data_IF_442454080099
#
_entry.id   IF_442454080099
#
_cell.length_a   1.000
_cell.length_b   1.000
_cell.length_c   1.000
_cell.angle_alpha   90.00
_cell.angle_beta   90.00
_cell.angle_gamma   90.00
#
_symmetry.space_group_name_H-M   'P 1'
#
loop_
_entity.id
_entity.type
_entity.pdbx_description
1 polymer ?
#
# COMPACT_ATOMS: atom_id res chain seq x y z
N UNK A 1 -5.59 14.97 -9.56
CA UNK A 1 -5.48 16.66 -8.71
C UNK A 1 -3.55 15.59 -8.32
N UNK A 2 -2.46 16.87 -8.33
CA UNK A 2 -1.50 16.84 -7.72
C UNK A 2 -1.59 17.95 -6.35
N UNK A 3 -0.85 17.40 -5.31
CA UNK A 3 -1.04 18.04 -4.35
C UNK A 3 0.02 19.18 -4.44
N UNK A 4 1.07 19.45 -5.17
CA UNK A 4 1.58 20.54 -5.73
C UNK A 4 1.26 21.17 -6.88
N UNK A 5 -0.36 21.25 -6.75
CA UNK A 5 -1.08 22.01 -7.76
C UNK A 5 -1.71 22.71 -7.30
N UNK A 6 -2.52 24.28 -7.63
CA UNK A 6 -3.14 25.15 -7.32
C UNK A 6 -4.44 24.59 -7.16
N UNK A 7 -4.84 23.56 -7.55
CA UNK A 7 -6.25 23.15 -7.21
C UNK A 7 -6.50 22.09 -6.16
N UNK A 8 -5.13 22.11 -5.56
CA UNK A 8 -5.35 21.18 -4.36
C UNK A 8 -4.93 22.46 -3.54
N UNK A 9 -4.72 23.00 -3.61
CA UNK A 9 -3.98 24.36 -2.36
C UNK A 9 -6.04 25.06 -2.12
N UNK A 10 -6.46 25.23 -3.50
CA UNK A 10 -7.90 25.07 -3.51
C UNK A 10 -8.87 24.65 -2.61
N UNK A 11 -8.25 23.07 -2.83
CA UNK A 11 -9.73 22.05 -3.16
C UNK A 11 -9.35 21.79 -1.65
N UNK A 12 -8.46 21.52 -1.03
CA UNK A 12 -7.73 21.03 0.33
C UNK A 12 -8.29 21.95 1.80
N UNK A 13 -8.38 23.21 1.50
CA UNK A 13 -8.88 24.06 2.83
C UNK A 13 -11.06 23.91 2.41
N UNK A 14 -11.38 24.22 1.22
CA UNK A 14 -12.62 23.85 1.15
C UNK A 14 -13.16 22.61 1.99
N UNK A 15 -12.51 21.20 1.57
CA UNK A 15 -12.63 20.32 1.89
C UNK A 15 -12.51 20.12 3.38
N UNK A 16 -11.72 20.47 3.86
CA UNK A 16 -11.41 20.56 5.61
C UNK A 16 -12.49 21.65 5.75
N UNK A 17 -12.67 22.78 6.15
CA UNK A 17 -13.63 23.41 6.34
C UNK A 17 -15.20 23.16 6.29
N UNK A 18 -15.00 22.52 5.21
CA UNK A 18 -16.64 22.11 5.07
C UNK A 18 -16.95 20.11 5.62
N UNK A 19 -16.37 19.41 5.96
CA UNK A 19 -15.65 18.38 6.74
C UNK A 19 -16.28 18.53 8.35
N UNK A 20 -15.34 19.98 8.91
CA UNK A 20 -16.12 20.10 10.07
C UNK A 20 -17.46 20.90 10.38
N UNK A 21 -17.82 20.91 9.40
CA UNK A 21 -18.95 22.22 9.18
C UNK A 21 -20.34 21.30 9.18
N UNK A 22 -19.99 20.45 8.31
CA UNK A 22 -21.40 19.27 8.02
C UNK A 22 -21.36 18.23 9.75
N UNK A 23 -22.49 17.65 9.40
CA UNK A 23 -23.11 16.75 10.40
C UNK A 23 -22.32 15.70 10.51
N UNK A 24 -21.92 15.19 11.74
CA UNK A 24 -20.98 13.61 11.46
C UNK A 24 -21.21 12.79 10.96
N UNK A 25 -22.28 12.37 11.26
CA UNK A 25 -23.08 11.12 9.97
C UNK A 25 -22.75 11.50 8.86
N UNK A 26 -22.81 12.73 8.47
CA UNK A 26 -22.76 13.12 6.80
C UNK A 26 -20.96 13.33 6.36
N UNK A 27 -20.20 13.29 7.31
CA UNK A 27 -18.50 13.11 7.08
C UNK A 27 -18.01 12.05 6.17
N UNK A 28 -18.27 10.76 6.84
CA UNK A 28 -18.19 9.75 5.49
C UNK A 28 -18.27 10.08 4.05
N UNK A 29 -19.82 10.20 3.85
CA UNK A 29 -20.09 10.95 2.52
C UNK A 29 -19.30 11.95 2.00
N UNK A 30 -19.28 13.18 2.71
CA UNK A 30 -18.30 14.02 2.41
C UNK A 30 -16.76 14.05 1.98
N UNK A 31 -16.05 12.96 2.72
CA UNK A 31 -15.21 12.05 2.10
C UNK A 31 -14.93 11.35 0.91
N UNK A 32 -16.18 10.17 1.01
CA UNK A 32 -16.00 9.98 -0.53
C UNK A 32 -16.11 10.36 -1.46
N UNK A 33 -16.98 11.54 -1.37
CA UNK A 33 -17.26 12.44 -2.93
C UNK A 33 -16.50 12.88 -2.69
N UNK A 34 -15.48 13.71 -2.14
CA UNK A 34 -14.41 14.76 -1.82
C UNK A 34 -13.57 14.12 -2.58
N UNK A 35 -13.04 12.28 -2.31
CA UNK A 35 -11.87 11.38 -2.91
C UNK A 35 -11.88 11.12 -4.10
N UNK A 36 -13.44 10.85 -4.83
CA UNK A 36 -13.89 10.36 -6.54
C UNK A 36 -13.80 11.86 -6.74
N UNK A 37 -13.81 13.18 -7.05
CA UNK A 37 -13.77 14.24 -7.08
C UNK A 37 -12.26 14.63 -7.37
N UNK A 38 -11.34 14.57 -6.15
CA UNK A 38 -10.02 14.52 -5.96
C UNK A 38 -9.51 13.18 -7.16
N UNK A 39 -9.62 12.07 -7.40
CA UNK A 39 -9.42 11.29 -8.58
C UNK A 39 -9.97 11.30 -9.94
N UNK A 40 -11.05 11.72 -10.10
CA UNK A 40 -11.84 11.98 -11.23
C UNK A 40 -10.68 13.26 -12.15
N UNK A 41 -10.38 14.04 -11.03
CA UNK A 41 -9.58 15.35 -11.86
C UNK A 41 -8.49 14.58 -12.58
N UNK A 42 -8.00 13.66 -12.43
CA UNK A 42 -7.03 12.99 -13.67
C UNK A 42 -7.28 12.34 -14.78
N UNK A 43 -8.79 11.32 -14.55
CA UNK A 43 -9.50 10.51 -15.59
C UNK A 43 -10.87 10.49 -15.07
N UNK A 44 -11.82 11.19 -15.32
CA UNK A 44 -13.36 10.33 -14.89
C UNK A 44 -13.19 8.86 -15.00
N UNK A 45 -12.43 8.37 -16.21
CA UNK A 45 -13.28 6.74 -16.22
C UNK A 45 -12.76 5.98 -15.37
N UNK A 46 -11.26 6.02 -15.07
CA UNK A 46 -11.04 5.62 -14.09
C UNK A 46 -11.10 5.59 -12.57
N UNK A 47 -12.56 6.65 -12.50
CA UNK A 47 -13.08 6.30 -11.14
C UNK A 47 -14.34 4.83 -11.23
N UNK A 48 -14.65 5.02 -12.33
CA UNK A 48 -15.67 3.46 -12.85
C UNK A 48 -14.53 2.14 -12.24
N UNK A 49 -13.08 2.32 -12.71
CA UNK A 49 -12.29 1.19 -12.03
C UNK A 49 -12.38 1.07 -10.87
N UNK A 50 -11.57 2.31 -10.18
CA UNK A 50 -11.73 2.06 -8.46
C UNK A 50 -13.01 1.73 -7.89
N UNK A 51 -14.22 2.28 -8.40
CA UNK A 51 -15.73 1.71 -7.80
C UNK A 51 -15.84 0.17 -8.10
N UNK A 52 -15.61 -0.17 -9.46
CA UNK A 52 -15.59 -1.48 -9.47
C UNK A 52 -14.58 -2.76 -8.77
N UNK A 53 -13.63 -2.05 -8.21
CA UNK A 53 -12.38 -2.57 -7.63
C UNK A 53 -12.84 -2.77 -6.62
N UNK A 54 -13.50 -1.62 -5.95
CA UNK A 54 -13.87 -1.30 -4.58
C UNK A 54 -15.17 -2.12 -4.17
N UNK A 55 -16.39 -2.52 -5.27
CA UNK A 55 -17.77 -3.04 -4.94
C UNK A 55 -17.05 -4.38 -5.13
N UNK A 56 -16.40 -4.87 -5.77
CA UNK A 56 -15.91 -6.51 -6.02
C UNK A 56 -15.44 -6.74 -4.57
N UNK A 57 -14.39 -6.35 -3.80
CA UNK A 57 -13.63 -6.82 -2.67
C UNK A 57 -14.60 -6.44 -1.53
N UNK A 58 -15.65 -4.93 -1.57
CA UNK A 58 -16.93 -5.05 -0.95
C UNK A 58 -17.62 -6.33 -0.62
N UNK A 59 -17.89 -6.93 -1.38
CA UNK A 59 -18.74 -8.19 -1.84
C UNK A 59 -18.37 -9.18 -1.10
N UNK A 60 -16.98 -9.56 -1.78
CA UNK A 60 -16.24 -10.89 -1.08
C UNK A 60 -15.99 -10.85 0.30
N UNK A 61 -15.32 -9.56 0.65
CA UNK A 61 -15.75 -9.21 2.09
C UNK A 61 -16.61 -9.82 3.26
N UNK A 62 -18.07 -9.19 2.52
CA UNK A 62 -19.38 -9.91 2.95
C UNK A 62 -19.19 -11.68 3.01
N UNK A 63 -19.05 -11.90 1.84
CA UNK A 63 -19.18 -13.22 1.47
C UNK A 63 -18.25 -13.81 2.32
N UNK A 64 -16.77 -13.54 2.46
CA UNK A 64 -15.96 -14.38 3.08
C UNK A 64 -16.31 -14.29 5.03
N UNK A 65 -16.86 -12.92 5.30
CA UNK A 65 -17.10 -12.85 6.81
C UNK A 65 -17.90 -13.78 7.13
N UNK A 66 -19.43 -13.59 6.39
CA UNK A 66 -20.41 -14.51 6.64
C UNK A 66 -20.11 -15.93 6.15
N UNK A 67 -19.48 -16.11 5.69
CA UNK A 67 -18.79 -17.95 5.46
C UNK A 67 -18.29 -18.24 6.38
N UNK A 68 -17.26 -17.45 6.87
CA UNK A 68 -16.05 -17.86 8.02
C UNK A 68 -17.05 -17.50 9.39
N UNK A 69 -17.71 -17.11 9.69
CA UNK A 69 -18.96 -17.31 11.00
C UNK A 69 -19.29 -18.94 10.79
N UNK A 70 -20.10 -19.08 9.50
CA UNK A 70 -20.64 -20.60 9.52
C UNK A 70 -19.39 -21.98 9.41
N UNK A 71 -18.48 -21.19 9.15
CA UNK A 71 -17.17 -21.76 8.90
C UNK A 71 -16.45 -22.67 10.30
N UNK A 72 -17.01 -21.61 11.15
CA UNK A 72 -16.27 -21.58 12.78
C UNK A 72 -17.13 -22.32 13.63
N UNK A 73 -19.03 -22.26 13.29
CA UNK A 73 -19.46 -22.64 13.69
C UNK A 73 -19.80 -24.23 14.06
N UNK A 74 -19.04 -24.34 12.38
CA UNK A 74 -19.27 -26.35 12.42
C UNK A 74 -18.19 -26.20 12.50
N UNK A 75 -17.15 -26.15 12.99
CA UNK A 75 -15.99 -26.67 13.66
C UNK A 75 -15.78 -26.54 15.08
N UNK A 76 -16.84 -25.90 16.00
CA UNK A 76 -17.19 -26.08 17.45
C UNK A 76 -18.27 -26.79 17.27
N UNK A 77 -19.02 -27.38 16.01
CA UNK A 77 -19.60 -28.53 16.15
C UNK A 77 -19.27 -29.69 15.90
N UNK A 78 -17.88 -29.81 15.82
CA UNK A 78 -17.12 -31.26 15.12
C UNK A 78 -17.53 -31.69 14.08
N UNK A 79 -18.48 -30.35 12.92
CA UNK A 79 -18.93 -30.90 11.72
C UNK A 79 -18.19 -30.75 10.60
N UNK A 80 -17.17 -31.53 9.17
CA UNK A 80 -16.45 -31.63 8.61
C UNK A 80 -16.92 -30.03 7.68
N UNK A 81 -15.85 -29.09 7.75
CA UNK A 81 -15.78 -27.91 7.60
C UNK A 81 -15.46 -27.97 5.89
N UNK A 82 -15.95 -27.12 5.33
CA UNK A 82 -15.97 -26.84 3.84
C UNK A 82 -15.19 -25.71 3.51
N UNK A 83 -13.93 -25.27 3.44
CA UNK A 83 -12.94 -24.26 3.36
C UNK A 83 -13.29 -22.68 2.19
N UNK A 84 -15.03 -22.75 1.80
CA UNK A 84 -15.46 -21.91 0.86
C UNK A 84 -14.87 -20.46 0.56
N UNK A 85 -14.59 -19.95 2.10
CA UNK A 85 -14.08 -18.62 2.21
C UNK A 85 -13.00 -18.18 1.80
N UNK A 86 -11.81 -19.70 1.94
CA UNK A 86 -10.47 -19.66 0.90
C UNK A 86 -10.65 -19.11 -0.07
N UNK A 87 -11.87 -20.06 -1.21
CA UNK A 87 -11.60 -20.08 -2.62
C UNK A 87 -12.14 -18.39 -2.69
N UNK A 88 -12.84 -17.99 -2.13
CA UNK A 88 -13.59 -16.94 -2.23
C UNK A 88 -12.25 -15.74 -2.11
N UNK A 89 -11.29 -15.61 -1.11
CA UNK A 89 -9.97 -14.77 -0.99
C UNK A 89 -9.53 -14.84 -2.55
N UNK A 90 -8.97 -16.28 -3.03
CA UNK A 90 -8.98 -16.56 -4.23
C UNK A 90 -9.26 -15.85 -5.64
N UNK A 91 -10.87 -15.71 -5.61
CA UNK A 91 -11.27 -15.45 -6.68
C UNK A 91 -11.43 -13.57 -6.53
N UNK A 92 -11.07 -13.31 -5.47
CA UNK A 92 -11.09 -11.64 -4.91
C UNK A 92 -9.91 -11.43 -5.30
N UNK A 93 -8.59 -12.23 -5.46
CA UNK A 93 -7.33 -11.72 -5.77
C UNK A 93 -7.53 -11.71 -7.55
N UNK A 94 -7.96 -12.87 -8.13
CA UNK A 94 -7.40 -13.67 -9.00
C UNK A 94 -8.50 -12.01 -10.23
N UNK A 95 -9.48 -11.79 -9.20
CA UNK A 95 -10.10 -10.30 -10.44
C UNK A 95 -9.40 -9.42 -10.77
N UNK A 96 -8.41 -8.76 -9.16
CA UNK A 96 -8.00 -7.28 -8.76
C UNK A 96 -6.73 -7.53 -9.41
N UNK A 97 -5.96 -9.06 -9.18
CA UNK A 97 -4.96 -8.87 -10.16
C UNK A 97 -4.88 -9.00 -11.28
N UNK A 98 -6.17 -9.83 -12.05
CA UNK A 98 -6.46 -9.78 -13.63
C UNK A 98 -6.80 -7.83 -14.12
N UNK A 99 -7.25 -7.47 -13.36
CA UNK A 99 -6.80 -6.03 -13.47
C UNK A 99 -5.73 -5.45 -13.33
N UNK A 100 -4.86 -5.22 -12.30
CA UNK A 100 -3.64 -5.07 -12.49
C UNK A 100 -3.02 -5.15 -13.51
N UNK A 101 -3.36 -6.57 -14.04
CA UNK A 101 -2.50 -7.27 -15.18
C UNK A 101 -2.78 -6.53 -15.93
N UNK A 102 -4.21 -6.14 -16.34
CA UNK A 102 -4.66 -5.88 -17.64
C UNK A 102 -3.90 -4.58 -18.50
N UNK A 103 -4.01 -3.76 -16.98
CA UNK A 103 -3.46 -2.02 -16.96
C UNK A 103 -1.91 -1.30 -16.84
N UNK A 104 -1.62 -3.05 -16.06
CA UNK A 104 0.24 -2.86 -15.63
C UNK A 104 1.09 -3.64 -16.32
N UNK A 105 0.57 -4.84 -16.80
CA UNK A 105 1.69 -5.79 -17.42
C UNK A 105 1.33 -6.15 -18.36
N UNK A 106 0.19 -5.45 -19.24
CA UNK A 106 -0.47 -6.31 -20.41
C UNK A 106 0.76 -5.35 -21.64
N UNK A 107 1.48 -4.92 -22.22
CA UNK A 107 2.03 -4.58 -22.93
C UNK A 107 3.60 -5.03 -22.66
N UNK A 108 4.10 -5.06 -21.34
CA UNK A 108 5.60 -5.82 -21.15
C UNK A 108 5.19 -7.54 -21.19
N UNK A 109 3.76 -7.91 -21.16
CA UNK A 109 3.72 -9.28 -21.71
C UNK A 109 4.12 -9.64 -22.89
N UNK A 110 3.22 -8.59 -23.76
CA UNK A 110 2.65 -8.60 -25.61
C UNK A 110 4.59 -8.28 -25.76
N UNK A 111 5.39 -7.03 -25.26
CA UNK A 111 6.51 -7.09 -25.54
C UNK A 111 7.47 -8.60 -25.77
N UNK A 112 6.88 -9.27 -24.71
CA UNK A 112 8.41 -10.15 -24.25
C UNK A 112 7.76 -12.05 -25.29
N UNK A 113 6.42 -11.39 -25.28
CA UNK A 113 5.80 -12.44 -26.62
C UNK A 113 6.34 -12.18 -27.69
N UNK A 114 6.43 -10.68 -28.23
CA UNK A 114 6.97 -10.54 -29.48
C UNK A 114 8.67 -10.76 -29.78
N UNK A 115 9.29 -10.78 -28.68
CA UNK A 115 10.59 -10.96 -28.80
C UNK A 115 10.79 -12.82 -28.98
N UNK A 116 10.08 -13.52 -28.08
CA UNK A 116 9.78 -14.90 -28.43
C UNK A 116 9.23 -15.26 -29.68
N UNK A 117 8.10 -14.70 -30.33
CA UNK A 117 7.96 -14.83 -32.04
C UNK A 117 8.78 -14.20 -32.56
N UNK A 118 9.97 -13.69 -32.54
CA UNK A 118 10.93 -12.81 -33.61
C UNK A 118 11.68 -14.08 -33.45
N UNK A 119 12.26 -14.66 -32.52
CA UNK A 119 13.05 -16.04 -32.38
C UNK A 119 12.52 -17.48 -33.08
N UNK A 120 11.06 -17.23 -33.21
CA UNK A 120 10.51 -18.61 -33.80
C UNK A 120 9.77 -18.18 -35.45
N UNK A 121 10.09 -16.86 -35.59
CA UNK A 121 10.61 -16.36 -37.45
C UNK A 121 8.72 -15.72 -37.70
N UNK A 122 7.94 -15.71 -36.17
CA UNK A 122 6.62 -14.95 -36.88
C UNK A 122 6.43 -13.37 -36.84
N UNK A 123 5.38 -13.01 -36.78
CA UNK A 123 4.89 -11.48 -37.09
C UNK A 123 4.48 -11.17 -35.55
N UNK A 124 4.95 -9.98 -35.59
CA UNK A 124 4.96 -9.36 -34.03
C UNK A 124 3.29 -9.78 -33.53
N UNK A 125 3.05 -9.25 -32.85
CA UNK A 125 1.19 -9.30 -32.02
C UNK A 125 1.50 -7.92 -31.92
N UNK A 126 0.38 -7.14 -32.48
CA UNK A 126 0.11 -5.33 -32.41
C UNK A 126 -0.97 -5.39 -31.59
N UNK A 127 -0.89 -4.98 -30.72
CA UNK A 127 -2.80 -5.15 -29.95
C UNK A 127 -3.32 -3.45 -30.86
N UNK A 128 -4.59 -3.53 -31.06
CA UNK A 128 -5.12 -1.95 -31.24
C UNK A 128 -5.61 -0.98 -30.79
N UNK A 129 -4.87 -1.42 -29.58
CA UNK A 129 -5.36 -0.08 -28.39
C UNK A 129 -4.21 0.00 -27.49
N UNK A 130 -4.48 1.47 -26.87
CA UNK A 130 -3.65 1.89 -25.50
C UNK A 130 -3.75 1.79 -24.43
N UNK A 131 -3.01 1.11 -23.54
CA UNK A 131 -3.40 0.75 -22.27
C UNK A 131 -2.42 1.88 -21.46
N UNK A 132 -3.70 2.89 -20.98
CA UNK A 132 -2.89 4.17 -20.35
C UNK A 132 -3.07 3.39 -18.59
N UNK A 133 -2.17 3.80 -17.65
CA UNK A 133 -1.83 3.35 -16.17
C UNK A 133 -3.20 4.13 -15.35
N UNK A 134 -3.65 3.63 -14.95
CA UNK A 134 -4.84 4.29 -13.79
C UNK A 134 -3.64 4.91 -12.71
N UNK A 135 -3.43 6.07 -12.16
CA UNK A 135 -2.47 6.48 -11.23
C UNK A 135 -3.16 5.69 -10.21
N UNK A 136 -2.09 5.76 -8.29
CA UNK A 136 -2.58 4.70 -7.99
C UNK A 136 -3.16 3.44 -7.80
N UNK A 137 -3.37 2.72 -9.19
CA UNK A 137 -3.99 1.47 -8.96
C UNK A 137 -3.52 0.15 -8.13
N UNK A 138 -2.11 0.35 -8.61
CA UNK A 138 -1.03 -0.64 -7.60
C UNK A 138 -1.84 -0.16 -5.88
N UNK A 139 -1.37 0.72 -5.51
CA UNK A 139 -1.98 1.32 -3.98
C UNK A 139 -3.17 0.76 -3.72
N UNK A 140 -4.41 1.46 -3.97
CA UNK A 140 -5.68 0.88 -4.02
C UNK A 140 -6.33 -0.69 -4.22
N UNK A 141 -5.60 -1.52 -4.89
CA UNK A 141 -5.85 -2.81 -5.03
C UNK A 141 -5.20 -3.43 -3.95
N UNK A 142 -3.57 -3.03 -3.73
CA UNK A 142 -3.10 -3.76 -2.69
C UNK A 142 -4.14 -3.59 -1.05
N UNK A 143 -4.51 -2.43 -1.20
CA UNK A 143 -5.36 -1.78 0.24
C UNK A 143 -6.59 -2.60 0.26
N UNK A 144 -7.56 -2.96 -0.90
CA UNK A 144 -8.33 -3.47 -1.14
C UNK A 144 -8.09 -5.21 -0.73
N UNK A 145 -7.72 -5.38 -1.36
CA UNK A 145 -6.91 -6.78 -1.31
C UNK A 145 -6.40 -7.27 -0.03
N UNK A 146 -5.64 -6.49 1.39
CA UNK A 146 -5.55 -6.27 2.70
C UNK A 146 -6.70 -6.59 3.55
N UNK A 147 -7.54 -5.65 3.29
CA UNK A 147 -9.26 -6.31 3.74
C UNK A 147 -9.40 -7.28 3.55
N UNK A 148 -9.11 -8.16 2.33
CA UNK A 148 -10.06 -9.47 1.96
C UNK A 148 -9.30 -10.42 2.94
N UNK A 149 -8.41 -10.53 2.88
CA UNK A 149 -7.16 -11.29 4.03
C UNK A 149 -7.73 -11.19 4.86
N UNK A 150 -7.60 -9.17 5.54
CA UNK A 150 -7.79 -9.15 7.33
C UNK A 150 -9.25 -10.17 7.58
N UNK A 151 -10.41 -9.81 6.91
CA UNK A 151 -11.88 -10.53 7.16
C UNK A 151 -11.56 -12.09 7.30
N UNK A 152 -10.35 -12.50 6.26
CA UNK A 152 -10.62 -13.94 6.49
C UNK A 152 -9.52 -14.53 7.19
N UNK A 153 -8.94 -13.89 8.02
CA UNK A 153 -7.86 -13.94 8.98
C UNK A 153 -8.66 -13.63 10.03
N UNK A 154 -9.33 -13.23 10.24
CA UNK A 154 -10.77 -12.57 11.40
C UNK A 154 -9.67 -11.02 12.07
N UNK A 155 -8.91 -10.90 11.75
CA UNK A 155 -8.23 -9.44 11.86
C UNK A 155 -9.18 -8.24 12.13
N UNK A 156 -9.95 -8.32 11.28
CA UNK A 156 -11.45 -7.03 10.64
C UNK A 156 -12.83 -7.65 11.03
N UNK A 157 -13.73 -6.81 11.36
CA UNK A 157 -14.90 -7.37 10.89
C UNK A 157 -15.49 -7.34 9.90
N UNK A 158 -15.96 -8.26 9.11
CA UNK A 158 -16.36 -7.56 7.70
C UNK A 158 -17.05 -6.25 7.72
N UNK A 159 -17.11 -5.56 6.58
CA UNK A 159 -18.06 -3.98 6.56
C UNK A 159 -18.99 -4.58 5.92
N UNK A 160 -20.27 -3.94 6.63
CA UNK A 160 -21.46 -3.88 6.21
C UNK A 160 -22.07 -2.79 5.59
N UNK A 161 -21.33 -1.30 5.63
CA UNK A 161 -21.79 -0.07 5.23
C UNK A 161 -20.62 -0.21 4.12
N UNK A 162 -21.70 -0.14 2.81
CA UNK A 162 -20.27 0.40 1.83
C UNK A 162 -20.32 1.83 1.49
N UNK A 163 -20.49 2.83 1.94
CA UNK A 163 -20.13 4.12 1.96
C UNK A 163 -18.87 4.43 2.52
N UNK A 164 -19.01 3.99 3.83
CA UNK A 164 -17.57 3.88 4.82
C UNK A 164 -16.20 3.00 4.15
N UNK A 165 -16.92 1.45 3.68
CA UNK A 165 -15.49 0.63 2.69
C UNK A 165 -15.12 1.50 1.75
N UNK A 166 -16.38 2.28 0.74
CA UNK A 166 -15.66 2.86 -0.36
C UNK A 166 -14.91 3.85 0.29
N UNK A 167 -15.44 4.78 0.80
CA UNK A 167 -14.33 5.58 1.22
C UNK A 167 -13.08 6.01 2.14
N UNK A 168 -12.58 4.67 2.21
CA UNK A 168 -11.54 3.61 3.16
C UNK A 168 -10.88 3.72 2.01
N UNK A 169 -11.24 2.60 1.01
CA UNK A 169 -10.29 2.11 -0.55
C UNK A 169 -10.17 3.89 -1.00
N UNK A 170 -10.72 4.49 -1.03
CA UNK A 170 -10.73 6.46 -1.98
C UNK A 170 -10.18 7.19 -1.44
N UNK A 171 -9.51 7.00 -0.14
CA UNK A 171 -9.30 7.82 1.00
C UNK A 171 -8.22 9.05 -0.16
N UNK A 172 -8.65 10.01 -0.05
CA UNK A 172 -7.95 11.22 -1.31
C UNK A 172 -6.13 11.16 -0.60
N UNK A 173 -6.38 11.30 0.38
CA UNK A 173 -4.86 11.88 0.94
C UNK A 173 -3.70 10.45 0.70
N UNK A 174 -4.61 9.37 0.84
CA UNK A 174 -3.41 7.74 0.88
C UNK A 174 -3.57 7.48 -0.87
N UNK A 175 -4.72 7.76 -1.52
CA UNK A 175 -4.92 7.04 -2.86
C UNK A 175 -4.06 7.09 -3.69
N UNK A 176 -3.27 8.34 -4.04
CA UNK A 176 -1.95 8.50 -5.15
C UNK A 176 -0.58 7.80 -4.82
N UNK A 177 -0.61 8.38 -3.79
CA UNK A 177 1.31 7.97 -3.11
C UNK A 177 1.18 7.84 -2.14
N UNK A 178 0.05 7.67 -1.25
CA UNK A 178 0.30 7.76 0.40
C UNK A 178 0.40 6.37 0.81
N UNK A 179 0.88 6.01 2.27
CA UNK A 179 0.97 5.28 2.67
C UNK A 179 -0.28 3.97 2.24
N UNK A 180 0.42 2.43 2.37
CA UNK A 180 -0.86 1.56 2.14
C UNK A 180 -0.77 1.46 3.42
N UNK A 181 -2.75 1.92 3.71
CA UNK A 181 -3.08 2.05 4.95
C UNK A 181 -3.78 0.17 4.61
N UNK A 182 -3.81 -0.16 6.60
CA UNK A 182 -4.19 -1.50 6.86
C UNK A 182 -6.03 -1.06 6.96
N UNK A 183 -6.96 -2.22 7.16
CA UNK A 183 -8.35 -2.03 7.32
C UNK A 183 -8.31 -2.03 9.02
N UNK A 184 -7.34 -2.80 9.30
CA UNK A 184 -7.19 -2.75 11.30
C UNK A 184 -6.87 -0.95 11.59
N UNK A 185 -6.49 -0.42 10.45
CA UNK A 185 -5.84 1.33 11.51
C UNK A 185 -7.24 1.94 10.75
N UNK A 186 -6.92 2.13 9.17
CA UNK A 186 -7.84 3.28 8.51
C UNK A 186 -9.36 3.45 8.61
N UNK A 187 -10.27 1.89 8.36
CA UNK A 187 -11.40 1.57 7.84
C UNK A 187 -12.38 1.57 9.34
N UNK A 188 -11.19 1.26 10.78
CA UNK A 188 -11.77 1.69 12.20
C UNK A 188 -11.99 2.89 12.22
N UNK A 189 -11.04 4.33 11.97
CA UNK A 189 -10.78 5.80 12.12
C UNK A 189 -12.66 5.88 11.60
N UNK A 190 -13.64 5.41 10.49
CA UNK A 190 -14.53 6.11 10.12
C UNK A 190 -15.72 5.71 11.14
N UNK A 191 -15.87 4.90 11.87
CA UNK A 191 -16.57 4.56 12.80
C UNK A 191 -16.95 6.22 13.53
N UNK A 192 -15.66 6.84 14.23
CA UNK A 192 -15.95 7.87 15.07
C UNK A 192 -15.99 9.54 14.40
N UNK A 193 -16.89 10.29 14.38
CA UNK A 193 -16.39 11.51 14.13
C UNK A 193 -15.54 12.11 14.76
N UNK A 194 -14.50 12.83 14.08
CA UNK A 194 -13.26 13.50 14.33
C UNK A 194 -13.90 15.07 14.68
N UNK A 195 -13.00 15.27 15.76
CA UNK A 195 -12.97 16.89 16.58
C UNK A 195 -11.58 17.61 15.59
N UNK A 196 -12.33 18.97 15.66
CA UNK A 196 -11.28 20.00 15.10
C UNK A 196 -10.42 19.94 16.48
N UNK A 197 -8.89 19.79 16.19
CA UNK A 197 -8.24 19.86 17.23
C UNK A 197 -7.17 20.38 16.85
N UNK A 198 -6.47 21.58 17.56
CA UNK A 198 -5.68 22.64 17.06
C UNK A 198 -4.21 22.19 16.89
N UNK A 199 -4.25 20.75 17.55
CA UNK A 199 -2.51 20.36 17.85
C UNK A 199 -2.68 19.37 16.35
N UNK A 200 -3.69 18.80 15.69
CA UNK A 200 -3.69 18.38 15.06
C UNK A 200 -3.66 19.15 13.71
N UNK A 201 -3.89 20.01 13.48
CA UNK A 201 -4.31 21.11 12.47
C UNK A 201 -2.50 21.55 12.24
N UNK A 202 -2.57 22.17 13.52
CA UNK A 202 -0.76 23.11 13.80
C UNK A 202 0.12 22.15 12.55
N UNK A 203 0.07 20.55 13.45
CA UNK A 203 1.32 19.21 13.13
C UNK A 203 0.99 18.72 11.62
N UNK A 204 -0.33 18.62 11.33
CA UNK A 204 -0.70 18.38 10.03
C UNK A 204 -0.17 19.54 9.12
N UNK A 205 -0.81 20.68 9.23
CA UNK A 205 0.29 22.24 8.86
C UNK A 205 1.92 21.96 8.68
N UNK A 206 2.46 21.74 9.40
CA UNK A 206 4.20 21.48 9.41
C UNK A 206 4.14 20.61 8.95
N UNK A 207 3.60 19.57 8.97
CA UNK A 207 3.78 18.41 7.79
C UNK A 207 3.51 18.73 6.69
N UNK A 208 3.03 19.06 5.94
CA UNK A 208 2.25 19.05 4.83
C UNK A 208 3.42 20.24 4.34
N UNK A 209 3.43 21.69 4.77
CA UNK A 209 4.68 22.02 4.61
C UNK A 209 6.50 21.40 4.41
N UNK A 210 6.47 20.83 5.16
CA UNK A 210 7.53 19.86 5.34
C UNK A 210 7.17 19.14 3.90
N UNK A 211 6.54 17.99 3.90
CA UNK A 211 6.47 17.42 2.40
C UNK A 211 6.62 18.44 1.70
N UNK A 212 5.68 19.42 1.17
CA UNK A 212 6.38 20.68 0.09
C UNK A 212 7.63 20.74 0.01
N UNK A 213 8.41 21.22 0.89
CA UNK A 213 9.78 21.23 0.99
C UNK A 213 10.82 20.58 -0.02
N UNK A 214 10.44 19.00 0.49
CA UNK A 214 11.07 17.54 0.09
C UNK A 214 10.44 17.82 -1.45
N UNK A 215 9.21 17.81 -1.76
CA UNK A 215 8.88 17.92 -2.87
C UNK A 215 9.25 18.78 -4.16
N UNK A 216 8.94 19.93 -4.03
CA UNK A 216 9.56 21.29 -4.58
C UNK A 216 10.45 21.50 -4.53
N UNK A 217 11.61 21.77 -3.02
CA UNK A 217 12.78 22.50 -3.00
C UNK A 217 13.90 21.24 -3.67
N UNK A 218 13.59 20.28 -2.70
CA UNK A 218 14.69 19.26 -2.80
C UNK A 218 14.68 18.41 -4.11
N UNK A 219 13.28 17.20 -4.37
CA UNK A 219 13.11 16.28 -5.18
C UNK A 219 13.26 17.37 -6.70
N UNK A 220 11.90 18.50 -6.82
CA UNK A 220 12.09 18.66 -8.14
C UNK A 220 13.45 19.51 -8.96
N UNK A 221 13.86 20.25 -8.19
CA UNK A 221 15.53 21.13 -8.51
C UNK A 221 16.30 20.21 -8.38
N UNK A 222 16.77 18.66 -7.52
CA UNK A 222 17.53 17.85 -7.99
C UNK A 222 17.31 16.88 -9.44
N UNK A 223 16.23 17.30 -10.02
CA UNK A 223 15.73 16.16 -11.29
C UNK A 223 15.88 17.15 -12.26
N UNK A 224 16.34 18.31 -12.15
CA UNK A 224 16.99 18.98 -13.55
C UNK A 224 18.54 18.65 -13.64
N UNK A 225 19.62 18.74 -12.83
CA UNK A 225 20.93 18.38 -13.08
C UNK A 225 21.00 16.88 -13.16
N UNK A 226 20.16 15.64 -12.62
CA UNK A 226 20.15 14.06 -12.98
C UNK A 226 19.37 13.92 -13.57
N UNK A 227 18.11 14.67 -14.58
CA UNK A 227 17.82 14.22 -15.99
C UNK A 227 18.84 14.18 -16.75
N UNK A 228 19.68 16.03 -16.91
CA UNK A 228 20.83 16.25 -17.69
C UNK A 228 21.49 15.35 -18.15
N UNK A 229 22.32 14.72 -16.58
CA UNK A 229 23.47 13.97 -16.67
C UNK A 229 23.27 12.97 -16.97
N UNK A 230 21.72 11.80 -16.66
CA UNK A 230 21.63 10.98 -17.23
C UNK A 230 21.20 10.35 -18.36
N UNK A 231 20.54 11.43 -18.98
CA UNK A 231 19.90 11.44 -20.80
C UNK A 231 21.04 11.71 -21.16
N UNK A 232 22.13 12.50 -21.22
CA UNK A 232 23.26 12.49 -21.81
C UNK A 232 24.74 12.02 -21.41
N UNK A 233 24.93 10.86 -20.36
CA UNK A 233 25.82 10.46 -19.96
C UNK A 233 26.96 10.36 -20.25
N UNK A 234 27.21 9.77 -22.01
CA UNK A 234 28.28 10.03 -22.71
C UNK A 234 29.26 10.87 -22.97
N UNK A 235 28.12 12.05 -22.26
CA UNK A 235 29.02 14.00 -22.55
C UNK A 235 29.51 14.46 -21.28
N UNK A 236 29.77 13.02 -20.32
CA UNK A 236 29.70 13.91 -19.15
C UNK A 236 30.91 12.66 -18.41
N UNK A 237 32.32 13.49 -17.78
CA UNK A 237 32.94 12.98 -16.80
C UNK A 237 32.62 11.97 -15.12
N UNK A 238 32.79 10.76 -15.38
CA UNK A 238 32.60 9.98 -14.08
C UNK A 238 32.23 11.02 -13.16
N UNK A 239 33.33 11.51 -12.30
CA UNK A 239 32.82 12.22 -11.22
C UNK A 239 31.60 12.79 -11.44
N UNK A 240 31.46 13.85 -12.27
CA UNK A 240 29.65 14.13 -12.34
C UNK A 240 28.64 13.22 -12.36
N UNK A 241 28.86 12.10 -13.24
CA UNK A 241 27.70 11.11 -13.33
C UNK A 241 27.64 10.61 -11.94
N UNK A 242 28.79 10.54 -11.02
CA UNK A 242 28.30 10.23 -9.33
C UNK A 242 27.96 11.02 -8.73
N UNK A 243 28.03 12.17 -8.59
CA UNK A 243 27.09 13.49 -8.17
C UNK A 243 25.68 13.45 -8.52
N UNK A 244 25.60 13.01 -10.02
CA UNK A 244 23.98 13.13 -10.20
C UNK A 244 23.52 11.53 -9.96
N UNK A 245 24.00 10.47 -9.89
CA UNK A 245 23.59 8.73 -8.93
C UNK A 245 22.87 9.67 -7.07
N UNK A 246 24.05 10.36 -6.78
CA UNK A 246 23.98 10.76 -5.04
C UNK A 246 22.65 11.65 -4.94
N UNK A 247 22.52 12.80 -6.18
CA UNK A 247 21.61 13.89 -6.29
C UNK A 247 20.27 12.83 -6.80
N UNK A 248 20.88 11.66 -7.37
CA UNK A 248 19.35 11.21 -7.88
C UNK A 248 18.43 10.26 -6.59
N UNK A 249 19.45 9.70 -5.75
CA UNK A 249 19.39 9.50 -4.22
C UNK A 249 18.19 10.18 -3.62
N UNK A 250 18.57 11.21 -3.25
CA UNK A 250 17.90 12.60 -2.76
C UNK A 250 16.64 12.97 -3.38
N UNK A 251 17.11 13.04 -5.02
CA UNK A 251 15.42 13.11 -5.67
C UNK A 251 14.33 12.14 -5.09
N UNK A 252 14.64 10.96 -5.30
CA UNK A 252 13.76 9.74 -5.06
C UNK A 252 13.18 9.89 -3.88
N UNK A 253 13.78 10.13 -3.02
CA UNK A 253 13.57 10.06 -1.12
C UNK A 253 12.51 11.54 -1.12
N UNK A 254 12.96 12.61 -1.54
CA UNK A 254 12.56 13.80 -1.35
C UNK A 254 11.17 14.00 -2.58
N UNK A 255 10.96 13.44 -3.66
CA UNK A 255 9.91 12.65 -3.64
C UNK A 255 8.72 12.25 -3.68
N UNK A 256 9.06 10.96 -2.79
CA UNK A 256 8.32 9.72 -2.28
C UNK A 256 8.12 10.24 -0.86
N UNK A 257 9.08 10.98 0.13
CA UNK A 257 8.57 10.87 1.14
C UNK A 257 7.76 12.14 1.42
N UNK A 258 7.78 13.70 0.06
CA UNK A 258 7.72 14.62 0.63
C UNK A 258 5.82 14.30 0.18
N UNK A 259 5.23 13.64 -0.98
CA UNK A 259 4.31 13.19 -0.97
C UNK A 259 3.36 12.26 0.06
N UNK A 260 4.21 11.47 0.80
CA UNK A 260 4.06 10.93 2.06
C UNK A 260 3.63 11.45 3.09
N UNK A 261 4.12 12.75 3.18
CA UNK A 261 4.15 13.81 4.45
C UNK A 261 3.24 14.33 4.12
N UNK A 262 3.15 15.19 2.69
CA UNK A 262 1.78 15.83 2.95
C UNK A 262 0.26 15.08 2.68
N UNK A 263 0.32 13.63 2.06
CA UNK A 263 -0.57 12.73 2.71
C UNK A 263 -0.76 12.31 4.18
N UNK A 264 0.30 12.25 4.71
CA UNK A 264 -0.19 12.33 6.24
C UNK A 264 -0.68 13.36 6.63
N UNK A 265 0.08 14.79 6.76
CA UNK A 265 -0.37 15.69 7.24
C UNK A 265 -2.08 16.38 7.02
N UNK A 266 -1.94 16.11 5.28
CA UNK A 266 -3.85 16.46 5.02
C UNK A 266 -4.43 15.40 5.37
N UNK A 267 -4.20 14.50 5.99
CA UNK A 267 -5.37 12.96 6.77
C UNK A 267 -5.26 13.74 8.03
N UNK A 268 -3.96 14.07 9.27
CA UNK A 268 -4.02 14.59 10.12
C UNK A 268 -5.26 15.77 10.76
N UNK A 269 -4.96 16.87 9.58
CA UNK A 269 -5.38 17.60 9.63
C UNK A 269 -7.24 17.53 9.40
N UNK A 270 -7.53 16.48 9.03
CA UNK A 270 -8.95 16.06 9.26
C UNK A 270 -9.11 15.15 10.29
N UNK A 271 -7.97 14.61 11.08
CA UNK A 271 -8.21 13.98 12.63
C UNK A 271 -7.68 12.48 12.20
N UNK A 272 -7.28 12.06 10.79
CA UNK A 272 -7.32 10.69 10.39
C UNK A 272 -5.84 10.13 10.85
N UNK A 273 -5.60 9.59 11.83
CA UNK A 273 -3.92 9.04 11.43
C UNK A 273 -2.79 7.86 10.52
N UNK A 274 -2.52 7.96 9.94
CA UNK A 274 -1.81 7.31 8.72
C UNK A 274 -0.79 6.51 9.14
N UNK A 275 -0.31 5.73 8.68
CA UNK A 275 1.16 5.00 9.18
C UNK A 275 2.25 5.80 8.34
N UNK A 276 2.85 5.40 9.05
CA UNK A 276 4.37 6.54 8.92
C UNK A 276 5.23 5.45 7.53
N UNK A 277 5.41 6.08 6.08
CA UNK A 277 6.49 5.25 5.27
C UNK A 277 7.78 5.75 5.01
N UNK A 278 8.30 6.61 5.93
CA UNK A 278 9.78 6.52 6.15
C UNK A 278 10.33 6.79 7.03
N UNK A 279 10.96 6.88 7.49
CA UNK A 279 11.90 6.87 8.88
C UNK A 279 13.29 6.89 8.88
N UNK A 280 13.94 8.04 8.36
CA UNK A 280 15.74 8.62 8.05
C UNK A 280 16.00 7.65 7.57
N UNK A 281 15.93 6.87 6.41
CA UNK A 281 16.35 5.58 5.36
C UNK A 281 17.74 5.93 5.18
N UNK A 282 18.08 6.58 4.50
CA UNK A 282 19.72 7.32 4.46
C UNK A 282 20.94 7.34 5.80
N UNK A 283 20.10 7.18 7.38
CA UNK A 283 20.77 7.10 8.46
C UNK A 283 20.84 5.47 8.84
N UNK A 284 20.32 4.35 7.50
CA UNK A 284 20.41 3.01 8.10
C UNK A 284 21.79 2.71 8.37
N UNK A 285 22.14 1.64 9.49
CA UNK A 285 23.48 1.19 9.08
C UNK A 285 23.58 -0.45 8.39
N UNK A 286 22.86 -1.10 7.90
CA UNK A 286 22.55 -1.93 7.47
C UNK A 286 21.52 -1.96 6.14
N UNK A 287 21.77 -2.87 5.08
CA UNK A 287 20.24 -3.10 3.97
C UNK A 287 18.84 -3.24 4.35
N UNK A 288 19.03 -3.93 5.71
CA UNK A 288 18.33 -4.33 6.35
C UNK A 288 17.36 -3.54 6.89
N UNK A 289 18.44 -2.83 7.71
CA UNK A 289 17.68 -1.30 8.14
C UNK A 289 17.41 -0.49 7.43
N UNK A 290 17.81 -0.61 6.31
CA UNK A 290 17.62 0.43 5.20
C UNK A 290 15.84 0.31 4.77
N UNK A 291 15.66 -1.03 5.04
CA UNK A 291 14.56 -1.62 4.37
C UNK A 291 13.54 -0.94 5.79
N UNK A 292 13.24 -1.12 6.52
CA UNK A 292 12.88 -0.72 7.68
C UNK A 292 12.14 0.65 8.40
N UNK A 293 13.03 1.27 7.33
CA UNK A 293 12.86 2.95 6.96
C UNK A 293 12.64 3.37 5.71
N UNK A 294 12.47 2.63 4.87
CA UNK A 294 12.17 3.05 3.34
C UNK A 294 10.74 2.04 3.11
N UNK A 295 9.93 2.88 2.63
CA UNK A 295 9.04 2.23 2.14
C UNK A 295 8.06 1.47 3.05
N UNK A 296 7.58 1.75 4.25
CA UNK A 296 7.41 1.14 5.41
C UNK A 296 5.91 0.50 5.18
N UNK A 297 4.98 1.18 4.94
CA UNK A 297 3.90 0.55 4.03
C UNK A 297 3.71 -0.85 3.14
N UNK A 298 4.76 -0.58 2.45
CA UNK A 298 4.53 -1.55 1.55
C UNK A 298 5.79 -3.06 1.87
N UNK A 299 6.72 -2.42 2.80
CA UNK A 299 7.90 -3.76 2.58
C UNK A 299 6.70 -4.25 3.99
N UNK A 300 5.73 -3.78 5.22
CA UNK A 300 4.79 -4.23 6.04
C UNK A 300 4.03 -5.04 5.09
N UNK A 301 3.03 -4.67 3.60
CA UNK A 301 2.60 -5.35 3.11
C UNK A 301 3.13 -6.31 2.78
N UNK A 302 4.22 -6.46 2.32
CA UNK A 302 4.67 -8.21 1.67
C UNK A 302 5.05 -8.77 2.38
N UNK A 303 5.79 -8.46 3.85
CA UNK A 303 5.95 -9.43 4.60
C UNK A 303 4.25 -10.19 5.48
N UNK A 304 3.06 -9.28 5.75
CA UNK A 304 2.10 -9.46 6.06
C UNK A 304 1.06 -10.50 4.60
N UNK A 305 1.05 -10.26 3.68
CA UNK A 305 -0.10 -11.02 2.49
C UNK A 305 1.07 -11.46 1.82
N UNK A 306 2.52 -11.93 1.86
CA UNK A 306 3.04 -12.99 1.17
C UNK A 306 4.21 -13.21 1.52
N UNK A 307 5.21 -12.66 1.79
CA UNK A 307 6.39 -13.81 3.11
C UNK A 307 5.52 -14.69 4.15
N UNK A 308 5.16 -14.20 5.09
CA UNK A 308 4.59 -14.87 6.16
C UNK A 308 3.27 -16.36 5.69
N UNK A 309 2.21 -16.12 4.71
CA UNK A 309 1.76 -16.83 3.51
C UNK A 309 2.73 -18.10 2.86
N UNK A 310 3.29 -17.62 2.55
CA UNK A 310 4.99 -18.49 2.12
C UNK A 310 5.29 -19.18 2.77
N UNK A 311 5.25 -18.93 4.25
CA UNK A 311 5.74 -19.91 5.73
C UNK A 311 6.85 -19.11 6.09
N UNK A 312 7.27 -17.43 5.87
CA UNK A 312 8.17 -16.99 6.64
C UNK A 312 9.40 -17.74 6.32
N UNK A 313 10.03 -17.71 7.98
CA UNK A 313 11.25 -18.14 8.37
C UNK A 313 10.82 -19.92 8.83
N UNK A 314 9.84 -20.01 9.29
CA UNK A 314 9.40 -21.26 9.74
C UNK A 314 9.74 -22.74 9.17
N UNK A 315 9.78 -22.63 7.78
CA UNK A 315 10.21 -24.02 7.14
C UNK A 315 11.78 -24.09 6.74
N UNK A 316 12.48 -23.79 7.86
CA UNK A 316 13.86 -23.49 7.63
C UNK A 316 14.62 -22.42 6.45
N UNK A 317 15.94 -23.02 6.92
CA UNK A 317 17.00 -21.91 6.03
C UNK A 317 16.78 -21.52 4.54
N UNK A 318 16.88 -22.58 3.82
CA UNK A 318 16.65 -23.07 2.54
C UNK A 318 15.79 -21.96 1.65
N UNK A 319 13.81 -22.48 2.13
CA UNK A 319 12.94 -22.04 2.27
C UNK A 319 12.71 -20.44 2.75
N UNK A 320 13.37 -19.96 3.50
CA UNK A 320 13.19 -18.29 4.16
C UNK A 320 14.11 -17.59 2.84
N UNK A 321 15.32 -18.44 2.23
CA UNK A 321 16.06 -17.13 1.21
C UNK A 321 14.68 -17.55 0.44
N UNK A 322 14.41 -18.32 -0.44
CA UNK A 322 13.40 -18.47 -1.83
C UNK A 322 12.12 -17.95 -1.30
N UNK A 323 11.77 -17.66 0.23
CA UNK A 323 10.23 -16.58 0.53
C UNK A 323 10.78 -15.24 -0.01
N UNK A 324 12.35 -14.84 0.76
CA UNK A 324 12.91 -13.47 0.45
C UNK A 324 12.76 -13.18 -0.97
N UNK A 325 13.57 -13.97 -1.59
CA UNK A 325 13.79 -14.15 -3.47
C UNK A 325 12.45 -13.79 -4.18
N UNK A 326 11.20 -14.40 -3.58
CA UNK A 326 10.20 -14.59 -4.60
C UNK A 326 9.73 -12.85 -4.28
N UNK A 327 9.35 -12.52 -2.61
CA UNK A 327 8.98 -11.51 -2.31
C UNK A 327 10.03 -9.70 -2.56
N UNK A 328 11.09 -9.86 -2.96
CA UNK A 328 11.61 -9.03 -3.60
C UNK A 328 12.00 -9.07 -5.33
N UNK A 329 11.45 -9.87 -5.68
CA UNK A 329 11.20 -10.19 -7.49
C UNK A 329 10.21 -9.91 -7.30
N UNK A 330 9.21 -10.16 -6.57
CA UNK A 330 7.51 -9.69 -7.24
C UNK A 330 7.67 -7.93 -6.73
N UNK A 331 8.39 -7.26 -5.62
CA UNK A 331 8.36 -6.18 -5.31
C UNK A 331 8.97 -5.14 -6.67
N UNK A 332 10.05 -6.17 -7.03
CA UNK A 332 10.97 -5.12 -8.05
C UNK A 332 9.63 -4.92 -9.46
N UNK A 333 8.64 -6.15 -9.80
CA UNK A 333 7.59 -6.27 -10.64
C UNK A 333 6.86 -5.70 -10.25
N UNK A 334 6.37 -5.03 -8.96
CA UNK A 334 5.32 -4.13 -8.96
C UNK A 334 5.84 -2.52 -8.91
N UNK A 335 6.99 -2.93 -8.68
CA UNK A 335 7.24 -1.09 -8.76
C UNK A 335 7.22 -0.94 -10.61
N UNK A 336 7.91 -1.20 -11.45
CA UNK A 336 7.55 -1.26 -12.86
C UNK A 336 7.36 -2.56 -13.79
N UNK A 337 6.80 -2.85 -14.85
CA UNK A 337 6.53 -3.79 -15.98
C UNK A 337 7.52 -3.72 -16.52
N UNK A 338 8.78 -4.00 -16.01
CA UNK A 338 10.11 -4.09 -17.20
C UNK A 338 11.14 -5.19 -16.42
N UNK A 339 12.29 -5.09 -17.08
CA UNK A 339 13.11 -5.90 -16.56
C UNK A 339 14.35 -5.45 -15.72
N UNK A 340 14.45 -4.66 -16.06
CA UNK A 340 15.28 -3.06 -15.07
C UNK A 340 14.57 -3.74 -13.67
N UNK A 341 13.01 -3.25 -13.14
CA UNK A 341 12.94 -3.62 -11.95
C UNK A 341 12.72 -5.19 -11.72
N UNK A 342 12.56 -6.24 -12.27
CA UNK A 342 12.85 -7.63 -11.98
C UNK A 342 14.89 -7.46 -11.70
N UNK A 343 15.02 -7.47 -11.95
CA UNK A 343 16.89 -7.11 -12.03
C UNK A 343 16.88 -6.42 -10.66
N UNK A 344 16.46 -5.41 -10.36
CA UNK A 344 16.51 -4.54 -9.38
C UNK A 344 16.12 -5.56 -8.37
N UNK A 345 14.95 -5.66 -8.15
CA UNK A 345 14.70 -6.65 -6.91
C UNK A 345 15.37 -8.17 -6.68
N UNK A 346 16.28 -8.57 -7.91
CA UNK A 346 17.01 -9.80 -7.50
C UNK A 346 18.49 -9.34 -7.38
N UNK A 347 19.12 -8.32 -7.38
CA UNK A 347 20.56 -7.51 -6.69
C UNK A 347 19.53 -7.07 -5.52
N UNK A 348 19.22 -6.58 -4.92
CA UNK A 348 18.02 -6.00 -3.56
C UNK A 348 17.96 -7.52 -2.94
N UNK A 349 17.74 -8.61 -3.15
CA UNK A 349 17.72 -9.67 -2.72
C UNK A 349 19.82 -10.11 -2.06
N UNK A 350 20.12 -10.07 -3.44
CA UNK A 350 21.50 -10.61 -3.39
C UNK A 350 22.40 -9.71 -2.21
N UNK A 351 22.22 -8.54 -2.15
CA UNK A 351 22.85 -7.05 -1.15
C UNK A 351 22.10 -7.27 0.01
N UNK A 352 21.14 -7.72 0.33
CA UNK A 352 20.58 -8.29 1.39
C UNK A 352 21.18 -8.97 2.27
N UNK A 353 21.91 -9.78 1.43
CA UNK A 353 22.96 -10.82 2.51
C UNK A 353 22.69 -12.00 1.60
N UNK A 354 21.72 -12.30 0.51
CA UNK A 354 21.28 -13.45 0.24
C UNK A 354 21.27 -14.65 1.24
N UNK A 355 20.57 -14.36 2.22
CA UNK A 355 20.91 -15.27 3.53
C UNK A 355 21.86 -15.27 4.76
N UNK A 356 22.45 -14.19 5.00
CA UNK A 356 23.77 -14.17 6.03
C UNK A 356 22.92 -12.94 7.38
N UNK A 357 22.35 -12.27 6.72
CA UNK A 357 21.69 -11.16 7.92
C UNK A 357 20.44 -11.48 8.22
N UNK A 358 19.89 -11.90 9.25
CA UNK A 358 18.83 -12.00 9.99
C UNK A 358 18.12 -10.34 10.19
N UNK A 359 16.73 -10.24 9.66
CA UNK A 359 16.63 -9.28 9.86
C UNK A 359 15.80 -8.51 8.68
N UNK A 360 15.69 -8.61 7.47
CA UNK A 360 15.32 -7.59 6.29
C UNK A 360 14.06 -7.30 6.51
N UNK A 361 13.11 -8.01 7.49
CA UNK A 361 11.74 -7.56 7.61
C UNK A 361 11.35 -7.07 8.62
N UNK A 362 10.61 -5.80 8.46
CA UNK A 362 10.49 -5.08 10.19
C UNK A 362 9.37 -5.93 11.12
N UNK A 363 9.67 -5.43 12.40
CA UNK A 363 9.02 -6.18 13.59
C UNK A 363 7.30 -5.96 13.43
N UNK A 364 6.69 -7.25 13.88
CA UNK A 364 5.31 -7.34 13.96
C UNK A 364 5.05 -5.26 14.23
N UNK A 365 3.27 -5.05 14.04
CA UNK A 365 2.82 -3.97 14.07
C UNK A 365 2.64 -3.75 15.35
N UNK A 366 2.46 -2.73 15.90
CA UNK A 366 2.51 -2.33 17.61
C UNK A 366 0.94 -3.42 18.11
N UNK A 367 -0.12 -3.28 16.99
CA UNK A 367 -1.36 -3.86 17.39
C UNK A 367 -1.10 -5.30 17.09
N UNK A 368 -0.55 -6.32 16.54
CA UNK A 368 -0.37 -7.06 16.89
C UNK A 368 0.46 -7.43 18.46
N UNK A 369 1.58 -7.04 18.72
CA UNK A 369 1.61 -7.29 20.58
C UNK A 369 0.45 -6.70 21.19
N UNK A 370 -0.53 -5.65 20.83
CA UNK A 370 -1.18 -5.36 21.90
C UNK A 370 -2.74 -6.47 21.67
N UNK A 371 -2.45 -7.61 20.73
CA UNK A 371 -3.83 -8.60 20.72
C UNK A 371 -3.21 -9.80 21.57
N UNK A 372 -1.93 -9.62 20.90
CA UNK A 372 -1.01 -11.06 21.91
C UNK A 372 -0.83 -10.70 23.16
N UNK A 373 -1.15 -9.55 23.83
CA UNK A 373 -1.20 -8.92 25.73
C UNK A 373 -2.47 -9.25 25.63
N UNK A 374 -3.64 -8.66 25.03
CA UNK A 374 -5.08 -8.79 25.04
C UNK A 374 -5.39 -10.31 25.37
N UNK A 375 -4.86 -11.01 24.57
CA UNK A 375 -5.34 -12.71 24.39
C UNK A 375 -4.13 -13.01 25.66
N UNK A 376 -3.11 -12.83 26.04
CA UNK A 376 -2.58 -13.52 27.09
C UNK A 376 -3.15 -13.26 28.60
N UNK A 377 -3.64 -11.56 28.37
CA UNK A 377 -4.20 -10.65 29.43
C UNK A 377 -5.82 -11.81 29.92
N UNK A 378 -6.27 -11.71 29.06
CA UNK A 378 -7.71 -12.79 28.88
C UNK A 378 -7.70 -14.39 29.18
N UNK A 379 -6.12 -14.96 28.83
CA UNK A 379 -6.19 -15.72 29.45
C UNK A 379 -6.09 -16.57 30.47
N UNK A 380 -5.20 -14.82 31.00
CA UNK A 380 -4.94 -15.02 32.70
C UNK A 380 -6.22 -14.59 33.75
N UNK A 381 -7.10 -14.22 32.81
CA UNK A 381 -8.29 -13.68 33.75
C UNK A 381 -9.44 -15.03 33.37
N UNK A 382 -9.20 -15.69 32.61
CA UNK A 382 -10.41 -16.63 32.80
C UNK A 382 -9.76 -17.94 33.26
N UNK A 383 -8.58 -18.00 33.56
CA UNK A 383 -7.69 -18.63 34.37
C UNK A 383 -7.35 -18.44 36.24
N UNK A 384 -7.94 -17.20 35.90
CA UNK A 384 -8.15 -16.81 37.50
C UNK A 384 -9.35 -17.25 38.30
N UNK A 385 -10.06 -16.94 37.55
CA UNK A 385 -11.87 -17.15 37.73
C UNK A 385 -12.38 -18.81 38.07
N UNK A 386 -11.47 -19.28 37.32
CA UNK A 386 -11.69 -21.33 37.46
C UNK A 386 -10.73 -21.35 39.49
N UNK A 387 -10.14 -20.38 39.48
CA UNK A 387 -9.17 -20.73 40.94
C UNK A 387 -9.73 -20.33 42.35
N UNK A 388 -10.96 -19.49 41.76
CA UNK A 388 -11.86 -19.01 42.74
C UNK A 388 -13.10 -19.52 43.39
N UNK A 389 -13.53 -20.62 42.42
CA UNK A 389 -14.59 -21.01 42.87
C UNK A 389 -14.67 -23.26 43.43
N UNK A 390 -13.08 -22.79 44.37
CA UNK A 390 -13.20 -24.37 45.13
C UNK A 390 -13.35 -23.65 46.40
#
# INVERSE_FOLDING_TARGET
MLFNSIEFLLFFPAVVLLYYAIPGKLRVFWILLTSYLFYMNWNPAYALLLLFSTAVTFLFGLLIGKRRTKEKAAAEAGRPIRQISKVWVGVSFAVNLAILFFYKYFDFTVDNLNVIRGWMGLAPVTPGFDVLLPVGISFYIFQALSYVVDVYRGDVRMETNFIKYAAFVSFFPQLVAGPIERSTNLLTQFDTPHKLEYDNVRDGLLRMVWGFFLKIVIADRAAIPVNQVFNYCNYYEGPTVLIAAVLFAFQVYGDFAGYSNIAIGAAQVMGFKLMKNFERPYLAVSVSDFWRRWHISLSTWFRDYLYIPLGGNRKGTVRKYINQMIVMLVSGLWHGAAWNYVIWGGYQWAVSGGGRHHEALPPPHPAENRRAHEDAELAYRAGADDVCAD
#
